data_IF_704249730457
#
_entry.id   IF_704249730457
#
_cell.length_a   1.000
_cell.length_b   1.000
_cell.length_c   1.000
_cell.angle_alpha   90.00
_cell.angle_beta   90.00
_cell.angle_gamma   90.00
#
_symmetry.space_group_name_H-M   'P 1'
#
loop_
_entity.id
_entity.type
_entity.pdbx_description
1 polymer ?
#
# COMPACT_ATOMS: atom_id res chain seq x y z
N UNK A 1 -9.24 11.33 25.41
CA UNK A 1 -7.82 11.41 24.55
C UNK A 1 -7.56 13.08 24.81
N UNK A 2 -6.68 13.67 24.97
CA UNK A 2 -6.80 14.85 24.20
C UNK A 2 -6.65 15.23 22.88
N UNK A 3 -7.62 16.01 22.25
CA UNK A 3 -8.42 15.92 20.96
C UNK A 3 -7.09 16.43 20.30
N UNK A 4 -6.55 15.49 19.13
CA UNK A 4 -5.59 15.35 18.62
C UNK A 4 -5.71 16.74 17.80
N UNK A 5 -4.36 17.04 17.63
CA UNK A 5 -4.40 18.57 16.87
C UNK A 5 -4.62 18.44 15.60
N UNK A 6 -5.13 19.96 14.60
CA UNK A 6 -5.06 19.81 13.44
C UNK A 6 -3.67 20.55 12.83
N UNK A 7 -3.40 20.57 11.62
CA UNK A 7 -2.21 20.89 10.72
C UNK A 7 -1.88 21.25 9.37
N UNK A 8 -1.40 22.34 9.76
CA UNK A 8 -1.31 22.92 8.26
C UNK A 8 0.11 22.19 7.71
N UNK A 9 0.00 21.49 6.69
CA UNK A 9 1.21 21.36 5.73
C UNK A 9 1.94 21.63 4.79
N UNK A 10 1.29 23.12 4.48
CA UNK A 10 1.85 23.92 3.46
C UNK A 10 2.53 25.24 4.41
N UNK A 11 3.94 25.86 3.40
CA UNK A 11 4.66 26.17 4.72
C UNK A 11 3.65 27.87 4.86
N UNK A 12 3.73 28.62 5.76
CA UNK A 12 4.38 27.88 7.05
C UNK A 12 3.73 26.78 7.73
N UNK A 13 4.72 25.67 7.96
CA UNK A 13 3.48 24.40 8.43
C UNK A 13 3.12 24.88 9.78
N UNK A 14 1.93 24.50 10.26
CA UNK A 14 1.12 24.87 11.37
C UNK A 14 0.84 23.48 11.98
N UNK A 15 0.79 23.59 13.69
CA UNK A 15 0.22 22.84 14.47
C UNK A 15 -0.73 23.50 15.41
N UNK A 16 -1.89 23.39 15.50
CA UNK A 16 -2.82 23.61 16.27
C UNK A 16 -3.83 22.77 17.69
N UNK A 17 -3.96 23.05 18.76
CA UNK A 17 -4.31 22.86 19.94
C UNK A 17 -5.24 23.31 20.00
N UNK A 18 -6.56 22.40 20.31
CA UNK A 18 -8.26 22.90 21.26
C UNK A 18 -7.08 23.07 22.44
N UNK A 19 -6.47 24.73 22.75
CA UNK A 19 -6.29 25.14 24.01
C UNK A 19 -5.63 26.26 24.16
N UNK A 20 -6.72 27.03 24.81
CA UNK A 20 -6.18 28.18 24.88
C UNK A 20 -5.09 28.49 25.83
N UNK A 21 -3.76 28.91 26.08
CA UNK A 21 -2.71 28.58 27.04
C UNK A 21 -3.34 30.31 27.88
N UNK A 22 -2.89 30.62 29.09
CA UNK A 22 -2.98 31.46 29.83
C UNK A 22 -1.67 32.45 28.96
N UNK A 23 -1.30 33.95 29.24
CA UNK A 23 -0.47 34.79 28.91
C UNK A 23 0.96 34.46 28.92
N UNK A 24 1.14 34.02 30.54
CA UNK A 24 2.48 33.48 30.80
C UNK A 24 3.31 32.25 30.29
N UNK A 25 2.05 31.13 29.74
CA UNK A 25 2.19 30.13 29.46
C UNK A 25 2.76 30.14 27.94
N UNK A 26 1.66 31.21 27.21
CA UNK A 26 2.06 31.64 25.39
C UNK A 26 3.18 32.36 25.71
N UNK A 27 3.46 33.10 26.53
CA UNK A 27 5.19 33.79 26.39
C UNK A 27 6.14 32.83 26.67
N UNK A 28 6.31 31.63 27.49
CA UNK A 28 7.10 30.98 27.65
C UNK A 28 7.54 29.80 26.33
N UNK A 29 6.04 29.28 25.95
CA UNK A 29 6.10 28.39 24.61
C UNK A 29 6.44 29.09 23.66
N UNK A 30 6.60 30.64 23.19
CA UNK A 30 6.92 31.52 21.96
C UNK A 30 8.51 31.57 22.09
N UNK A 31 9.21 31.83 23.70
CA UNK A 31 10.87 31.92 23.54
C UNK A 31 11.29 30.48 23.77
N UNK A 32 10.55 29.55 24.06
CA UNK A 32 10.89 28.08 23.91
C UNK A 32 11.12 27.68 22.31
N UNK A 33 9.83 28.16 21.46
CA UNK A 33 9.59 27.72 19.63
C UNK A 33 10.94 28.69 19.19
N UNK A 34 11.46 30.00 19.93
CA UNK A 34 12.17 31.07 19.56
C UNK A 34 13.42 30.13 18.93
N UNK A 35 13.52 29.26 20.18
CA UNK A 35 15.09 28.18 20.35
C UNK A 35 15.46 27.05 19.37
N UNK A 36 13.90 26.57 18.78
CA UNK A 36 13.71 25.54 18.07
C UNK A 36 14.57 26.17 16.63
N UNK A 37 16.22 25.48 16.18
CA UNK A 37 16.12 26.36 14.87
C UNK A 37 16.62 25.06 14.14
N UNK A 38 15.94 23.90 14.45
CA UNK A 38 16.01 22.60 13.32
C UNK A 38 15.09 21.59 14.13
N UNK A 39 14.67 21.32 12.81
CA UNK A 39 13.44 19.69 13.11
C UNK A 39 13.75 18.84 12.48
N UNK A 40 13.96 17.45 13.52
CA UNK A 40 14.01 15.81 13.51
C UNK A 40 15.73 16.10 12.81
N UNK A 41 16.65 16.80 11.65
CA UNK A 41 17.51 16.41 11.37
C UNK A 41 18.79 18.03 10.87
N UNK A 42 19.79 17.98 11.64
CA UNK A 42 20.66 19.41 11.81
C UNK A 42 20.61 19.94 10.45
N UNK A 43 20.72 19.65 9.30
CA UNK A 43 19.89 20.37 7.87
C UNK A 43 18.58 20.91 7.65
N UNK A 44 18.15 20.44 8.90
CA UNK A 44 16.59 20.49 8.63
C UNK A 44 16.13 22.11 9.48
N UNK A 45 16.26 23.28 8.65
CA UNK A 45 16.62 24.38 9.91
C UNK A 45 15.14 25.13 9.71
N UNK A 46 14.60 25.66 10.54
CA UNK A 46 13.40 25.74 11.06
C UNK A 46 13.34 27.25 11.68
N UNK A 47 12.49 28.03 11.82
CA UNK A 47 12.21 28.92 12.48
C UNK A 47 10.19 28.94 13.07
N UNK A 48 10.43 28.68 14.93
CA UNK A 48 8.90 28.60 15.09
C UNK A 48 8.70 29.91 15.83
N UNK A 49 7.48 30.13 15.47
CA UNK A 49 7.32 30.85 16.34
C UNK A 49 5.57 30.62 17.13
N UNK A 50 5.01 31.18 17.91
CA UNK A 50 3.45 31.36 18.48
C UNK A 50 2.74 31.95 17.76
N UNK A 51 1.35 31.39 17.02
CA UNK A 51 0.31 32.61 16.46
C UNK A 51 -1.01 32.50 16.81
N UNK A 52 -1.63 33.21 17.25
CA UNK A 52 -2.54 33.12 17.91
C UNK A 52 -3.97 33.28 16.66
N UNK A 53 -3.82 33.58 15.76
CA UNK A 53 -4.76 32.82 14.36
C UNK A 53 -4.52 31.74 13.95
N UNK A 54 -5.39 30.81 13.94
CA UNK A 54 -5.63 29.27 13.50
C UNK A 54 -5.92 29.56 11.87
N UNK A 55 -4.59 29.50 11.71
CA UNK A 55 -4.94 28.81 9.59
C UNK A 55 -5.52 27.53 9.63
N UNK A 56 -6.16 27.48 8.34
CA UNK A 56 -7.29 26.63 7.96
C UNK A 56 -6.77 25.33 7.90
N UNK A 57 -6.59 24.40 8.71
CA UNK A 57 -6.19 23.20 8.51
C UNK A 57 -6.13 22.40 7.51
N UNK A 58 -5.11 21.87 6.94
CA UNK A 58 -5.14 21.36 5.58
C UNK A 58 -5.24 19.46 5.99
N UNK A 59 -5.02 19.38 7.17
CA UNK A 59 -5.39 17.86 7.61
C UNK A 59 -6.08 17.73 8.97
N UNK A 60 -6.27 16.62 9.15
CA UNK A 60 -6.86 16.75 10.89
C UNK A 60 -6.73 15.14 10.84
N UNK A 61 -6.53 14.92 12.42
CA UNK A 61 -6.62 13.61 12.89
C UNK A 61 -7.38 12.70 12.47
N UNK A 62 -7.11 11.47 12.14
CA UNK A 62 -8.29 10.05 11.76
C UNK A 62 -7.96 8.94 10.87
N UNK A 63 -8.65 8.67 9.96
CA UNK A 63 -7.63 7.01 9.18
C UNK A 63 -7.24 7.35 7.87
N UNK A 64 -6.70 8.51 8.20
CA UNK A 64 -5.58 8.87 6.95
C UNK A 64 -4.38 8.35 6.63
N UNK A 65 -3.93 8.49 5.15
CA UNK A 65 -2.77 7.90 5.50
C UNK A 65 -0.98 8.52 5.90
N UNK A 66 -1.25 9.83 6.11
CA UNK A 66 -0.37 10.83 6.66
C UNK A 66 -0.12 10.45 8.45
N UNK A 67 1.04 9.88 8.28
CA UNK A 67 1.27 9.11 9.70
C UNK A 67 2.20 10.31 10.59
N UNK A 68 1.78 11.44 11.49
CA UNK A 68 2.62 12.13 11.60
C UNK A 68 3.14 11.56 13.05
N UNK A 69 4.51 11.86 13.70
CA UNK A 69 4.91 11.76 15.25
C UNK A 69 4.13 12.91 15.99
N UNK A 70 3.54 12.40 16.47
CA UNK A 70 3.10 12.92 18.10
C UNK A 70 3.15 12.64 19.32
N UNK A 71 2.78 13.62 20.71
CA UNK A 71 2.83 13.24 21.69
C UNK A 71 1.69 13.19 22.42
N UNK A 72 2.07 12.42 23.99
CA UNK A 72 0.69 11.66 24.41
C UNK A 72 0.76 11.97 25.71
N UNK A 73 0.08 11.94 26.69
CA UNK A 73 -0.20 11.83 28.43
C UNK A 73 1.56 11.11 28.84
N UNK A 74 1.97 11.91 29.87
CA UNK A 74 3.47 10.98 29.79
C UNK A 74 4.55 10.85 28.87
N UNK A 75 4.24 11.47 27.52
CA UNK A 75 5.42 11.86 26.91
C UNK A 75 6.85 12.36 27.24
N UNK A 76 6.79 13.40 28.39
CA UNK A 76 7.76 13.96 29.00
C UNK A 76 8.57 12.78 29.21
N UNK A 77 8.03 12.02 30.62
CA UNK A 77 8.47 11.28 31.51
C UNK A 77 8.99 10.02 30.96
N UNK A 78 8.79 10.02 29.74
CA UNK A 78 9.15 8.69 28.52
C UNK A 78 10.91 9.46 28.17
N UNK A 79 10.66 10.54 27.62
CA UNK A 79 11.16 10.99 26.89
C UNK A 79 12.77 11.27 28.13
N UNK A 80 12.27 11.41 29.49
CA UNK A 80 13.28 11.99 30.28
C UNK A 80 14.39 10.41 30.84
N UNK A 81 13.23 9.51 30.73
CA UNK A 81 13.75 7.65 31.04
C UNK A 81 14.79 7.79 29.78
N UNK A 82 14.12 7.75 28.64
CA UNK A 82 15.18 7.44 27.11
C UNK A 82 16.57 8.29 27.11
N UNK A 83 16.47 9.47 27.79
CA UNK A 83 17.47 10.54 28.01
C UNK A 83 18.50 10.20 29.09
N UNK A 84 18.11 9.54 29.84
CA UNK A 84 18.63 8.57 31.44
C UNK A 84 19.31 7.45 30.46
N UNK A 85 18.65 6.68 30.02
CA UNK A 85 19.31 5.73 29.11
C UNK A 85 20.24 5.91 27.83
N UNK A 86 20.16 6.70 27.45
CA UNK A 86 20.68 6.80 26.83
C UNK A 86 22.28 8.30 26.45
N UNK A 87 22.30 9.06 27.32
CA UNK A 87 23.22 9.73 27.40
C UNK A 87 23.69 10.19 26.77
N UNK A 88 22.91 10.67 25.54
CA UNK A 88 23.51 11.44 24.40
C UNK A 88 24.72 10.34 23.29
N UNK A 89 25.09 9.07 24.08
CA UNK A 89 25.97 8.61 23.56
C UNK A 89 25.73 6.94 22.56
N UNK A 90 24.56 6.90 23.00
CA UNK A 90 23.90 5.71 22.51
C UNK A 90 23.01 6.13 21.55
N UNK A 91 22.08 5.01 20.52
CA UNK A 91 21.43 5.33 19.23
C UNK A 91 20.13 5.76 19.96
N UNK A 92 19.87 7.17 19.59
CA UNK A 92 18.52 7.75 20.14
C UNK A 92 17.01 7.35 19.64
N UNK A 93 16.65 6.39 20.35
CA UNK A 93 15.08 6.18 19.79
C UNK A 93 14.03 7.18 20.42
N UNK A 94 13.61 8.43 20.14
CA UNK A 94 13.18 9.00 20.91
C UNK A 94 11.47 8.42 20.78
N UNK A 95 10.48 8.17 22.03
CA UNK A 95 9.57 7.45 22.21
C UNK A 95 8.57 8.65 21.40
N UNK A 96 7.55 8.01 20.44
CA UNK A 96 6.63 8.82 19.79
C UNK A 96 5.54 7.56 19.99
N UNK A 97 4.41 8.52 19.62
CA UNK A 97 2.81 7.91 19.23
C UNK A 97 2.89 8.41 17.48
N UNK A 98 2.50 7.44 16.90
CA UNK A 98 2.08 7.54 15.39
C UNK A 98 0.43 8.34 15.39
N UNK A 99 0.26 8.90 14.96
CA UNK A 99 -1.30 9.29 14.38
C UNK A 99 -1.30 9.26 13.12
N UNK A 100 -2.26 9.33 12.95
CA UNK A 100 -3.04 9.41 11.29
C UNK A 100 -3.55 10.72 11.61
N UNK A 101 -3.04 10.80 10.07
CA UNK A 101 -3.67 12.43 9.62
C UNK A 101 -4.75 12.27 8.09
N UNK A 102 -5.66 12.54 8.17
CA UNK A 102 -6.58 12.68 6.99
C UNK A 102 -6.29 14.38 6.26
N UNK A 103 -5.87 14.48 5.01
CA UNK A 103 -5.80 16.02 4.18
C UNK A 103 -7.87 16.19 4.46
N UNK A 104 -7.35 17.47 4.83
CA UNK A 104 -9.11 18.57 4.61
C UNK A 104 -8.79 18.75 3.45
N UNK A 105 -10.20 18.59 2.46
CA UNK A 105 -10.48 19.00 1.30
C UNK A 105 -11.54 19.56 1.38
N UNK A 106 -11.11 21.37 1.45
CA UNK A 106 -12.26 22.07 1.65
C UNK A 106 -13.04 21.92 0.46
N UNK A 107 -15.18 21.06 1.29
CA UNK A 107 -16.02 20.94 0.74
C UNK A 107 -16.31 19.70 1.51
N UNK A 108 -15.34 18.79 2.14
CA UNK A 108 -16.17 17.52 2.22
C UNK A 108 -16.30 17.28 4.01
N UNK A 109 -16.82 17.81 4.36
CA UNK A 109 -17.88 17.99 5.85
C UNK A 109 -18.86 17.10 5.72
N UNK A 110 -19.05 15.86 6.13
CA UNK A 110 -20.10 14.79 6.17
C UNK A 110 -19.85 13.60 5.23
N UNK A 111 -19.09 13.69 4.19
CA UNK A 111 -18.84 12.31 3.46
C UNK A 111 -18.63 11.13 4.18
N UNK A 112 -19.32 9.93 4.61
CA UNK A 112 -18.58 8.61 5.21
C UNK A 112 -17.45 8.40 4.58
N UNK A 113 -16.14 8.08 5.77
CA UNK A 113 -15.03 7.79 4.62
C UNK A 113 -15.00 6.67 3.90
N UNK A 114 -14.62 6.47 2.71
CA UNK A 114 -14.70 6.11 1.45
C UNK A 114 -14.57 4.04 1.69
N UNK A 115 -15.41 3.72 1.53
CA UNK A 115 -15.22 2.12 1.66
C UNK A 115 -13.88 1.71 1.75
N UNK A 116 -13.32 0.67 2.45
CA UNK A 116 -11.75 0.03 2.27
C UNK A 116 -12.35 -1.08 2.02
N UNK A 117 -11.15 -2.33 1.05
CA UNK A 117 -11.07 -3.71 1.37
C UNK A 117 -10.29 -4.20 2.29
N UNK A 118 -10.07 -5.27 3.25
CA UNK A 118 -9.84 -5.65 4.22
C UNK A 118 -8.01 -5.77 3.92
N UNK A 119 -8.00 -5.76 2.80
CA UNK A 119 -6.33 -5.85 2.35
C UNK A 119 -5.72 -4.22 2.41
N UNK A 120 -6.52 -3.64 2.41
CA UNK A 120 -5.60 -1.76 2.53
C UNK A 120 -5.28 -1.70 3.74
N UNK A 121 -4.40 -0.70 4.00
CA UNK A 121 -3.82 -0.58 5.25
C UNK A 121 -2.08 0.07 4.74
N UNK A 122 -1.55 0.19 5.73
CA UNK A 122 0.14 0.95 5.28
C UNK A 122 0.93 0.41 4.81
N UNK A 123 1.65 0.54 4.03
CA UNK A 123 2.32 0.48 2.97
C UNK A 123 3.97 0.65 3.41
N UNK A 124 4.75 -0.13 3.56
CA UNK A 124 6.24 0.01 4.02
C UNK A 124 6.71 -0.10 2.28
N UNK A 125 7.48 0.42 1.60
CA UNK A 125 7.60 0.92 0.05
C UNK A 125 9.08 0.64 -0.03
N UNK A 126 9.91 -0.06 -1.02
CA UNK A 126 10.99 -0.10 -1.44
C UNK A 126 11.11 0.30 -2.68
N UNK A 127 12.01 0.75 -3.10
CA UNK A 127 12.54 1.66 -3.91
C UNK A 127 13.42 0.43 -4.51
N UNK A 128 13.71 -0.10 -5.65
CA UNK A 128 14.80 -0.57 -6.49
C UNK A 128 15.76 0.35 -6.78
N UNK A 129 17.25 -0.35 -6.45
CA UNK A 129 18.02 0.51 -6.88
C UNK A 129 18.23 0.46 -8.69
N UNK A 130 18.39 2.04 -8.88
CA UNK A 130 18.26 2.39 -10.95
C UNK A 130 18.77 1.54 -12.04
N UNK A 131 19.33 0.50 -11.51
CA UNK A 131 19.94 -0.38 -12.22
C UNK A 131 18.85 -2.19 -12.29
N UNK A 132 18.83 -1.82 -11.70
CA UNK A 132 17.56 -3.20 -11.00
C UNK A 132 16.12 -2.63 -11.74
N UNK A 133 15.48 -1.50 -12.05
CA UNK A 133 14.34 -0.85 -12.72
C UNK A 133 14.31 -1.68 -13.95
N UNK A 134 15.10 -2.33 -14.56
CA UNK A 134 14.43 -2.90 -15.95
C UNK A 134 13.62 -4.10 -15.97
N UNK A 135 13.80 -4.54 -15.15
CA UNK A 135 12.81 -5.96 -14.77
C UNK A 135 10.82 -5.32 -15.19
N UNK A 136 10.92 -6.29 -15.85
CA UNK A 136 9.27 -6.34 -16.05
C UNK A 136 8.34 -6.80 -15.26
N UNK A 137 7.15 -6.20 -15.15
CA UNK A 137 6.28 -6.63 -14.50
C UNK A 137 5.82 -8.12 -14.65
N UNK A 138 5.95 -8.51 -15.63
CA UNK A 138 5.74 -10.27 -15.42
C UNK A 138 6.18 -11.00 -14.61
N UNK A 139 7.40 -10.63 -14.28
CA UNK A 139 7.87 -11.04 -12.82
C UNK A 139 7.72 -10.71 -11.64
N UNK A 140 6.45 -10.20 -11.14
CA UNK A 140 5.71 -9.64 -10.01
C UNK A 140 5.93 -11.12 -8.93
N UNK A 141 5.13 -12.10 -8.95
CA UNK A 141 5.41 -13.35 -8.67
C UNK A 141 6.01 -13.59 -7.76
N UNK A 142 7.36 -14.12 -8.74
CA UNK A 142 8.44 -14.28 -8.57
C UNK A 142 9.68 -13.37 -7.66
N UNK A 143 9.52 -12.06 -7.46
CA UNK A 143 9.74 -11.16 -7.18
C UNK A 143 9.40 -10.68 -5.34
N UNK A 144 7.98 -10.41 -5.64
CA UNK A 144 7.13 -10.57 -4.90
C UNK A 144 7.09 -12.19 -3.54
N UNK A 145 7.22 -12.79 -3.80
CA UNK A 145 7.20 -14.60 -3.46
C UNK A 145 9.10 -14.10 -2.35
N UNK A 146 10.04 -13.89 -3.02
CA UNK A 146 11.55 -13.80 -2.63
C UNK A 146 11.49 -12.38 -1.45
N UNK A 147 10.64 -11.19 -2.23
CA UNK A 147 10.40 -10.82 -0.76
C UNK A 147 9.70 -10.85 0.41
N UNK A 148 8.61 -11.38 0.35
CA UNK A 148 8.40 -12.72 1.03
C UNK A 148 9.00 -13.08 1.93
N UNK A 149 9.44 -14.24 1.40
CA UNK A 149 10.74 -15.26 2.19
C UNK A 149 12.09 -14.59 2.62
N UNK A 150 12.28 -13.50 2.53
CA UNK A 150 13.05 -12.49 2.77
C UNK A 150 12.79 -12.27 3.92
N UNK A 151 11.83 -11.69 4.08
CA UNK A 151 11.05 -10.61 4.88
C UNK A 151 10.65 -11.59 6.12
N UNK A 152 10.46 -13.04 6.01
CA UNK A 152 9.88 -14.19 6.67
C UNK A 152 11.20 -14.32 7.72
N UNK A 153 12.49 -14.42 7.01
CA UNK A 153 13.29 -14.78 7.59
C UNK A 153 14.21 -14.40 8.85
N UNK A 154 13.78 -12.84 8.56
CA UNK A 154 14.30 -11.97 10.18
C UNK A 154 12.79 -11.64 11.42
N UNK A 155 11.70 -12.81 10.90
CA UNK A 155 10.61 -12.82 11.92
C UNK A 155 10.92 -13.67 12.55
N UNK A 156 10.84 -13.96 13.95
CA UNK A 156 11.76 -14.59 15.05
C UNK A 156 10.54 -16.00 14.74
N UNK A 157 10.91 -17.14 15.04
CA UNK A 157 9.37 -17.98 15.29
C UNK A 157 9.00 -18.35 16.96
N UNK A 158 7.89 -18.56 16.87
CA UNK A 158 6.67 -18.92 16.00
C UNK A 158 6.14 -17.94 14.93
N UNK A 159 6.06 -17.72 13.55
CA UNK A 159 5.74 -16.71 12.73
C UNK A 159 4.01 -16.00 13.35
N UNK A 160 3.71 -15.14 12.93
CA UNK A 160 2.31 -15.04 13.51
C UNK A 160 1.82 -15.15 12.46
N UNK A 161 0.31 -14.99 12.66
CA UNK A 161 -0.76 -15.28 11.78
C UNK A 161 -1.20 -14.40 11.20
N UNK A 162 -1.04 -13.29 11.14
CA UNK A 162 -0.79 -12.34 10.65
C UNK A 162 0.08 -11.51 9.50
N UNK A 163 1.26 -12.67 9.91
CA UNK A 163 2.52 -12.41 9.08
C UNK A 163 2.51 -13.69 7.75
N UNK A 164 2.28 -14.86 8.28
CA UNK A 164 2.55 -16.04 7.90
C UNK A 164 1.02 -16.46 6.40
N UNK A 165 -0.07 -15.52 6.96
CA UNK A 165 -0.94 -16.26 6.41
C UNK A 165 -1.62 -17.52 6.73
N UNK A 166 -1.53 -18.08 7.88
CA UNK A 166 -1.78 -19.54 8.20
C UNK A 166 -1.77 -19.42 9.87
N UNK A 167 -2.86 -20.60 10.20
CA UNK A 167 -3.16 -20.81 11.83
C UNK A 167 -2.04 -21.58 11.99
N UNK A 168 -1.68 -21.90 13.48
CA UNK A 168 -0.94 -23.17 13.62
C UNK A 168 -0.85 -24.17 12.98
N UNK A 169 -1.99 -24.54 12.80
CA UNK A 169 -1.68 -26.00 11.86
C UNK A 169 -1.54 -26.20 10.83
N UNK A 170 -1.04 -24.44 10.01
CA UNK A 170 -0.68 -24.57 9.19
C UNK A 170 -1.98 -24.60 7.45
N UNK A 171 -3.13 -24.69 7.96
CA UNK A 171 -4.11 -23.88 7.11
C UNK A 171 -4.01 -22.72 6.96
N UNK A 172 -4.65 -22.23 5.82
CA UNK A 172 -4.98 -20.72 5.50
C UNK A 172 -6.09 -20.19 6.22
N UNK A 173 -5.75 -18.96 6.74
CA UNK A 173 -6.66 -18.07 7.33
C UNK A 173 -7.50 -16.80 6.39
N UNK A 174 -8.39 -16.90 7.33
CA UNK A 174 -9.53 -15.71 6.77
C UNK A 174 -9.65 -14.43 7.57
N UNK A 175 -8.34 -14.55 8.65
CA UNK A 175 -8.10 -12.52 8.79
C UNK A 175 -7.02 -11.95 7.71
N UNK A 176 -7.33 -10.70 8.38
CA UNK A 176 -6.51 -9.97 7.29
C UNK A 176 -5.10 -10.11 7.63
N UNK A 177 -4.10 -10.02 6.40
CA UNK A 177 -2.58 -10.86 6.81
C UNK A 177 -1.89 -9.69 5.52
N UNK A 178 -0.72 -9.78 6.09
CA UNK A 178 0.22 -8.79 5.38
C UNK A 178 0.09 -9.20 3.55
N UNK A 179 0.71 -8.44 2.96
CA UNK A 179 0.43 -8.68 1.41
C UNK A 179 1.79 -7.87 0.56
N UNK A 180 2.32 -8.46 -0.52
CA UNK A 180 3.54 -8.32 -0.99
C UNK A 180 3.34 -7.75 -2.53
N UNK A 181 3.66 -6.77 -2.83
CA UNK A 181 3.41 -6.20 -3.86
C UNK A 181 4.57 -5.73 -5.25
N UNK A 182 4.51 -5.43 -6.33
CA UNK A 182 5.25 -5.06 -7.13
C UNK A 182 4.31 -3.94 -7.05
N UNK A 183 5.44 -2.59 -7.51
CA UNK A 183 5.18 -1.14 -7.91
C UNK A 183 5.51 -1.28 -9.43
N UNK A 184 4.80 -1.36 -10.67
CA UNK A 184 5.38 -0.92 -11.63
C UNK A 184 4.75 0.50 -12.40
N UNK A 185 5.41 0.71 -13.22
CA UNK A 185 5.32 1.91 -14.05
C UNK A 185 4.10 1.61 -15.73
N UNK A 186 3.13 2.14 -15.12
CA UNK A 186 1.73 2.00 -15.23
C UNK A 186 0.45 3.29 -15.67
N UNK A 187 -0.01 3.09 -16.04
CA UNK A 187 -1.50 3.81 -16.40
C UNK A 187 -1.19 5.46 -16.03
N UNK A 188 -0.10 5.78 -17.20
CA UNK A 188 -0.26 7.26 -17.96
C UNK A 188 0.65 6.58 -19.25
N UNK A 189 0.78 7.70 -20.04
CA UNK A 189 0.93 7.71 -21.33
C UNK A 189 2.44 6.98 -21.96
N UNK A 190 3.74 7.37 -20.51
CA UNK A 190 4.64 6.62 -21.05
C UNK A 190 4.92 5.49 -19.83
N UNK A 191 3.80 4.53 -19.30
CA UNK A 191 4.08 3.40 -18.85
C UNK A 191 4.37 2.45 -19.54
N UNK A 192 5.57 1.41 -18.97
CA UNK A 192 6.36 0.78 -19.43
C UNK A 192 6.11 -0.58 -18.76
N UNK A 193 5.57 -0.81 -17.81
CA UNK A 193 5.40 -2.03 -17.31
C UNK A 193 6.53 -2.37 -15.86
N UNK A 194 7.45 -1.79 -16.14
CA UNK A 194 8.70 -2.04 -15.55
C UNK A 194 8.57 -1.13 -13.94
N UNK A 195 9.23 -2.26 -13.37
CA UNK A 195 8.67 -2.76 -11.43
C UNK A 195 9.94 -2.06 -11.10
N UNK A 196 9.21 -0.86 -10.38
CA UNK A 196 10.21 0.19 -9.83
C UNK A 196 10.56 0.28 -8.74
N UNK A 197 9.32 -0.22 -8.16
CA UNK A 197 9.47 -0.98 -6.60
C UNK A 197 8.59 -1.74 -6.19
N UNK A 198 9.49 -2.25 -4.54
CA UNK A 198 8.53 -3.60 -3.80
C UNK A 198 7.62 -2.83 -2.84
N UNK A 199 6.55 -3.09 -2.31
CA UNK A 199 5.78 -2.64 -1.23
C UNK A 199 5.19 -4.25 -0.35
N UNK A 200 5.17 -3.60 0.93
CA UNK A 200 4.74 -4.77 2.00
C UNK A 200 3.39 -4.10 2.47
N UNK A 201 2.23 -4.48 2.08
CA UNK A 201 1.30 -3.89 2.37
C UNK A 201 0.50 -4.90 3.94
N UNK A 202 0.35 -3.95 4.62
CA UNK A 202 -0.21 -4.20 6.30
C UNK A 202 -1.57 -3.95 6.21
N UNK A 203 -2.91 -4.88 6.23
CA UNK A 203 -3.84 -4.30 6.41
C UNK A 203 -4.37 -3.46 7.82
N UNK A 204 -5.70 -2.55 7.47
CA UNK A 204 -5.96 -1.55 8.50
C UNK A 204 -5.63 -2.73 10.03
N UNK A 205 -6.48 -3.64 10.07
CA UNK A 205 -7.30 -4.62 11.23
C UNK A 205 -6.16 -5.99 11.08
N UNK A 206 -4.73 -5.15 11.14
CA UNK A 206 -3.71 -6.04 11.05
C UNK A 206 -3.39 -5.98 12.61
N UNK A 207 -3.26 -7.10 13.65
CA UNK A 207 -2.89 -7.01 14.60
C UNK A 207 -1.81 -6.85 14.99
N UNK A 208 -1.57 -5.93 16.47
CA UNK A 208 -0.21 -5.59 16.65
C UNK A 208 0.56 -6.28 16.91
N UNK A 209 0.52 -7.24 16.99
CA UNK A 209 1.95 -8.86 17.59
C UNK A 209 2.55 -8.86 15.94
N UNK A 210 1.15 -9.00 14.91
CA UNK A 210 1.88 -9.24 13.26
C UNK A 210 2.85 -7.72 13.14
N UNK A 211 1.84 -6.53 12.95
CA UNK A 211 2.34 -5.31 12.89
C UNK A 211 3.39 -5.15 13.17
N UNK A 212 3.94 -5.41 14.40
CA UNK A 212 5.30 -4.97 15.37
C UNK A 212 6.12 -6.35 14.80
N UNK A 213 5.80 -7.19 14.65
CA UNK A 213 6.89 -8.01 14.00
C UNK A 213 7.08 -8.24 12.81
N UNK A 214 6.32 -7.56 11.52
CA UNK A 214 6.81 -6.97 10.78
C UNK A 214 7.91 -6.26 10.34
N UNK A 215 7.13 -4.92 11.31
CA UNK A 215 8.58 -3.88 11.42
C UNK A 215 9.40 -4.10 11.74
N UNK A 216 9.60 -5.11 13.17
CA UNK A 216 10.79 -5.43 13.82
C UNK A 216 11.71 -6.09 12.76
N UNK A 217 11.13 -7.41 12.23
CA UNK A 217 11.69 -8.37 10.49
C UNK A 217 12.54 -7.60 9.85
N UNK A 218 11.50 -6.36 9.15
CA UNK A 218 12.11 -5.15 8.14
C UNK A 218 13.58 -4.54 9.21
N UNK A 219 12.79 -4.09 10.09
CA UNK A 219 14.35 -3.50 11.15
C UNK A 219 15.38 -4.33 10.52
N UNK A 220 15.10 -5.21 11.81
CA UNK A 220 16.50 -6.05 11.44
C UNK A 220 17.05 -6.34 10.13
N UNK A 221 16.51 -6.65 9.46
CA UNK A 221 17.03 -6.88 7.65
C UNK A 221 17.96 -5.89 7.43
N UNK A 222 17.28 -4.58 7.72
CA UNK A 222 17.61 -3.17 7.39
C UNK A 222 19.42 -2.98 8.54
N UNK A 223 19.35 -3.31 9.20
CA UNK A 223 20.50 -3.32 10.59
C UNK A 223 21.74 -4.15 9.71
N UNK A 224 21.06 -5.77 9.49
CA UNK A 224 21.99 -6.46 9.08
C UNK A 224 23.10 -6.14 8.06
N UNK A 225 22.42 -4.84 7.04
CA UNK A 225 23.09 -4.70 5.74
C UNK A 225 23.48 -3.30 6.02
N UNK A 226 23.00 -2.70 6.99
CA UNK A 226 23.92 -1.33 7.52
C UNK A 226 23.29 -0.43 6.60
N UNK A 227 24.49 0.70 6.12
CA UNK A 227 24.24 1.33 5.14
C UNK A 227 23.82 0.94 2.93
N UNK A 228 23.97 -0.62 3.60
CA UNK A 228 23.99 -1.01 2.12
C UNK A 228 22.16 -1.45 1.59
N UNK A 229 22.43 -1.68 0.47
CA UNK A 229 20.77 -2.11 -0.25
C UNK A 229 20.39 -3.29 0.42
N UNK A 230 19.35 -3.50 0.61
CA UNK A 230 19.18 -4.71 0.90
C UNK A 230 18.50 -5.78 -0.42
N UNK A 231 18.82 -6.87 -0.45
CA UNK A 231 19.23 -7.85 -1.44
C UNK A 231 18.38 -8.80 -1.24
N UNK A 232 17.97 -8.90 -2.25
CA UNK A 232 16.65 -10.01 -3.09
C UNK A 232 17.38 -11.22 -3.82
N UNK A 233 17.49 -12.46 -3.33
CA UNK A 233 18.68 -13.12 -4.15
C UNK A 233 17.39 -14.21 -4.91
N UNK A 234 17.74 -14.31 -6.41
CA UNK A 234 16.58 -14.83 -7.33
C UNK A 234 17.19 -16.03 -7.48
N UNK A 235 16.20 -16.72 -7.74
CA UNK A 235 16.64 -18.07 -8.34
C UNK A 235 17.56 -17.99 -10.05
N UNK A 236 17.90 -18.56 -9.74
CA UNK A 236 19.47 -19.09 -11.26
C UNK A 236 20.78 -18.19 -10.67
N UNK A 237 20.75 -17.48 -9.27
CA UNK A 237 21.88 -16.58 -8.96
C UNK A 237 22.13 -15.55 -9.47
N UNK A 238 21.00 -14.81 -9.84
CA UNK A 238 19.85 -13.54 -9.84
C UNK A 238 19.92 -12.73 -8.82
N UNK A 239 19.94 -11.38 -8.51
CA UNK A 239 19.80 -10.53 -7.38
C UNK A 239 19.45 -9.53 -7.79
N UNK A 240 18.61 -8.62 -6.56
CA UNK A 240 17.26 -7.45 -6.84
C UNK A 240 18.14 -6.72 -5.50
N UNK A 241 18.42 -5.00 -5.85
CA UNK A 241 18.71 -4.52 -4.54
C UNK A 241 17.77 -3.76 -5.15
N UNK A 242 16.97 -2.81 -3.28
CA UNK A 242 16.07 -1.92 -3.02
C UNK A 242 16.47 -1.38 -1.70
N UNK A 243 16.24 -0.27 -1.14
CA UNK A 243 15.94 0.66 -0.34
C UNK A 243 14.61 1.12 0.43
N UNK A 244 14.55 0.90 1.66
CA UNK A 244 13.06 1.42 2.03
C UNK A 244 13.02 3.11 1.48
N UNK A 245 12.07 3.23 1.57
CA UNK A 245 11.67 4.63 0.65
C UNK A 245 10.55 5.27 2.07
N UNK A 246 10.96 6.67 2.32
CA UNK A 246 9.85 7.27 2.89
C UNK A 246 9.34 8.38 2.24
N UNK A 247 7.88 9.30 2.37
CA UNK A 247 7.84 10.36 1.65
C UNK A 247 8.74 11.27 1.84
N UNK A 248 9.41 12.31 0.68
CA UNK A 248 8.35 12.45 -1.05
C UNK A 248 8.99 11.47 -1.17
N UNK A 249 8.79 10.96 -2.58
CA UNK A 249 8.53 9.93 -3.18
C UNK A 249 9.05 10.05 -4.63
N UNK A 250 10.22 10.55 -5.12
CA UNK A 250 10.73 10.67 -6.59
C UNK A 250 9.83 9.85 -8.06
N UNK A 251 9.57 9.21 -7.94
CA UNK A 251 8.83 7.97 -8.72
C UNK A 251 7.53 8.35 -8.40
N UNK A 252 6.27 8.57 -9.25
CA UNK A 252 4.95 8.33 -9.41
C UNK A 252 4.58 6.88 -8.88
N UNK A 253 5.32 5.83 -9.18
CA UNK A 253 4.82 4.66 -9.03
C UNK A 253 5.04 4.22 -7.44
N UNK A 254 5.69 4.54 -6.47
CA UNK A 254 6.08 4.29 -5.25
C UNK A 254 4.76 5.24 -4.54
N UNK A 255 4.50 5.90 -5.02
CA UNK A 255 3.37 6.87 -4.17
C UNK A 255 2.25 6.06 -3.57
N UNK A 256 2.86 5.58 -2.40
CA UNK A 256 0.96 4.58 -1.84
C UNK A 256 -0.78 5.52 -2.69
N UNK A 257 -0.42 7.08 -2.69
CA UNK A 257 -1.99 7.82 -2.91
C UNK A 257 -1.87 7.30 -4.39
N UNK A 258 -1.52 6.92 -5.63
CA UNK A 258 -1.51 6.86 -6.56
C UNK A 258 -2.40 5.31 -7.19
N UNK A 259 -2.52 4.37 -5.98
CA UNK A 259 -3.14 2.88 -5.54
C UNK A 259 -4.23 3.02 -4.66
N UNK A 260 -3.98 3.97 -4.11
CA UNK A 260 -5.08 4.60 -2.80
C UNK A 260 -6.50 5.09 -3.13
N UNK A 261 -5.86 6.06 -4.54
CA UNK A 261 -6.89 7.40 -3.91
C UNK A 261 -8.58 6.81 -3.99
N UNK A 262 -9.70 7.41 -3.68
CA UNK A 262 -10.90 7.11 -3.98
C UNK A 262 -11.41 7.06 -4.99
N UNK A 263 -11.91 5.95 -5.64
CA UNK A 263 -12.87 5.69 -6.77
C UNK A 263 -13.85 4.68 -7.00
N UNK A 264 -14.45 4.94 -7.93
CA UNK A 264 -15.63 4.04 -8.29
C UNK A 264 -15.30 3.36 -9.38
N UNK A 265 -13.87 3.29 -10.05
CA UNK A 265 -13.58 2.63 -11.45
C UNK A 265 -12.26 2.33 -10.98
N UNK A 266 -11.84 0.51 -11.24
CA UNK A 266 -10.54 0.28 -11.10
C UNK A 266 -10.23 -0.70 -12.40
N UNK A 267 -9.50 -0.58 -12.58
CA UNK A 267 -8.80 -2.04 -13.88
C UNK A 267 -6.91 -2.54 -13.29
N UNK A 268 -7.31 -3.75 -13.40
CA UNK A 268 -6.76 -4.61 -12.67
C UNK A 268 -4.42 -4.15 -13.83
N UNK A 269 -4.09 -3.64 -12.63
CA UNK A 269 -2.20 -3.72 -13.49
C UNK A 269 -1.80 -5.08 -13.46
N UNK A 270 -1.96 -5.96 -11.96
CA UNK A 270 -1.39 -7.38 -12.65
C UNK A 270 -2.91 -8.24 -12.61
N UNK A 271 -2.91 -9.63 -13.35
CA UNK A 271 -3.60 -10.03 -13.71
C UNK A 271 -4.48 -10.87 -12.47
N UNK A 272 -5.63 -10.89 -12.33
CA UNK A 272 -6.39 -11.48 -11.44
C UNK A 272 -6.55 -12.98 -11.53
N UNK A 273 -5.89 -13.61 -10.80
CA UNK A 273 -5.97 -15.41 -10.13
C UNK A 273 -7.16 -15.57 -9.98
N UNK A 274 -8.10 -16.33 -10.74
CA UNK A 274 -9.21 -16.80 -10.40
C UNK A 274 -9.61 -17.60 -9.15
N UNK A 275 -10.45 -17.90 -7.97
CA UNK A 275 -10.80 -18.40 -7.06
C UNK A 275 -11.24 -19.83 -7.79
N UNK A 276 -12.26 -19.94 -8.69
CA UNK A 276 -12.52 -20.84 -9.23
C UNK A 276 -12.34 -20.48 -11.03
N UNK A 277 -12.35 -22.28 -11.09
CA UNK A 277 -11.87 -22.13 -12.92
C UNK A 277 -13.17 -22.01 -13.59
N UNK A 278 -13.04 -20.68 -14.65
CA UNK A 278 -14.23 -20.59 -15.32
C UNK A 278 -15.17 -21.36 -16.73
N UNK A 279 -14.08 -21.91 -16.63
CA UNK A 279 -13.74 -23.09 -18.19
C UNK A 279 -12.85 -22.32 -19.27
N UNK A 280 -13.03 -22.92 -20.59
CA UNK A 280 -12.66 -22.16 -21.45
C UNK A 280 -13.08 -21.03 -22.42
N UNK A 281 -11.78 -20.11 -22.33
CA UNK A 281 -12.43 -18.97 -22.14
C UNK A 281 -11.87 -18.73 -23.72
N UNK A 282 -10.97 -19.14 -24.47
CA UNK A 282 -10.29 -19.76 -25.85
C UNK A 282 -11.05 -20.77 -26.32
N UNK A 283 -11.49 -21.51 -25.79
CA UNK A 283 -11.69 -22.68 -26.80
C UNK A 283 -13.43 -23.21 -26.22
N UNK A 284 -13.69 -24.29 -26.93
CA UNK A 284 -15.15 -25.09 -27.13
C UNK A 284 -16.01 -23.77 -27.91
N UNK A 285 -17.19 -24.35 -28.07
CA UNK A 285 -18.14 -23.36 -28.82
C UNK A 285 -18.54 -21.95 -28.22
N UNK A 286 -19.09 -21.29 -29.31
CA UNK A 286 -19.51 -19.72 -29.14
C UNK A 286 -20.25 -19.52 -27.80
N UNK A 287 -21.11 -20.58 -27.36
CA UNK A 287 -22.03 -20.51 -25.91
C UNK A 287 -21.20 -20.89 -25.18
N UNK A 288 -20.20 -21.75 -25.01
CA UNK A 288 -19.79 -22.34 -24.12
C UNK A 288 -18.61 -21.10 -23.69
N UNK A 289 -18.23 -20.54 -24.14
CA UNK A 289 -16.88 -19.22 -24.24
C UNK A 289 -17.73 -18.24 -23.18
N UNK A 290 -19.03 -17.91 -23.80
CA UNK A 290 -20.02 -16.94 -23.26
C UNK A 290 -20.09 -17.01 -21.82
N UNK A 291 -20.52 -18.73 -21.58
CA UNK A 291 -20.82 -18.57 -20.61
C UNK A 291 -19.38 -18.95 -19.45
N UNK A 292 -18.58 -18.98 -19.87
CA UNK A 292 -16.85 -19.11 -19.46
C UNK A 292 -16.85 -17.51 -18.85
N UNK A 293 -16.93 -16.57 -20.09
CA UNK A 293 -16.56 -15.51 -19.63
C UNK A 293 -17.12 -14.99 -18.10
N UNK A 294 -18.73 -15.15 -18.50
CA UNK A 294 -19.82 -14.52 -17.33
C UNK A 294 -19.36 -15.18 -16.19
N UNK A 295 -18.68 -16.55 -16.15
CA UNK A 295 -18.07 -16.79 -14.76
C UNK A 295 -16.99 -16.19 -14.28
N UNK A 296 -16.03 -15.93 -15.04
CA UNK A 296 -15.26 -15.22 -14.72
C UNK A 296 -15.31 -14.11 -14.18
N UNK A 297 -16.28 -13.20 -14.97
CA UNK A 297 -16.89 -12.18 -13.84
C UNK A 297 -17.58 -12.14 -13.06
N UNK A 298 -18.17 -13.05 -12.74
CA UNK A 298 -18.69 -13.54 -11.50
C UNK A 298 -17.51 -14.00 -10.41
N UNK A 299 -16.56 -14.77 -11.14
CA UNK A 299 -15.36 -15.00 -10.19
C UNK A 299 -14.91 -13.68 -9.55
N UNK A 300 -14.96 -12.82 -10.59
CA UNK A 300 -13.95 -11.06 -9.81
C UNK A 300 -14.88 -10.23 -9.28
N UNK A 301 -16.35 -10.65 -9.47
CA UNK A 301 -17.40 -9.80 -8.41
C UNK A 301 -17.15 -10.07 -7.23
N UNK A 302 -17.26 -11.90 -7.04
CA UNK A 302 -17.29 -12.14 -5.49
C UNK A 302 -15.93 -12.21 -4.73
N UNK A 303 -14.87 -11.68 -5.44
CA UNK A 303 -13.71 -11.50 -5.12
C UNK A 303 -13.73 -9.91 -4.54
N UNK A 304 -14.16 -9.35 -5.18
CA UNK A 304 -14.85 -8.00 -4.24
C UNK A 304 -15.76 -7.84 -2.85
N UNK A 305 -16.14 -8.78 -2.95
CA UNK A 305 -17.26 -9.44 -1.38
C UNK A 305 -15.99 -10.14 -0.90
N UNK A 306 -15.08 -10.74 -1.08
CA UNK A 306 -14.22 -11.24 -0.01
C UNK A 306 -13.41 -10.55 0.71
N UNK A 307 -12.92 -9.28 0.22
CA UNK A 307 -11.79 -8.42 0.29
C UNK A 307 -13.36 -7.56 1.17
N UNK A 308 -14.72 -7.77 1.64
CA UNK A 308 -15.00 -6.93 2.57
C UNK A 308 -15.91 -5.13 1.36
N UNK A 309 -15.68 -5.31 0.65
CA UNK A 309 -16.59 -4.34 -0.30
C UNK A 309 -17.28 -4.84 -0.86
N UNK A 310 -18.37 -3.73 -0.88
CA UNK A 310 -19.87 -3.96 -2.10
C UNK A 310 -19.84 -5.26 -3.23
N UNK A 311 -20.76 -5.73 -3.58
CA UNK A 311 -20.77 -6.34 -4.89
C UNK A 311 -20.49 -5.12 -6.02
N UNK A 312 -19.88 -5.34 -7.01
CA UNK A 312 -19.68 -4.18 -7.59
C UNK A 312 -20.94 -3.99 -8.78
N UNK A 313 -21.59 -2.43 -9.46
CA UNK A 313 -22.68 -2.47 -10.46
C UNK A 313 -22.06 -2.60 -11.67
N UNK A 314 -20.69 -3.15 -11.74
CA UNK A 314 -19.76 -3.16 -13.52
C UNK A 314 -19.05 -4.04 -12.88
N UNK A 315 -18.98 -5.43 -13.82
CA UNK A 315 -17.53 -5.93 -13.72
C UNK A 315 -17.45 -6.72 -15.21
N UNK A 316 -16.34 -6.03 -15.88
CA UNK A 316 -15.87 -6.69 -17.06
C UNK A 316 -14.65 -7.53 -17.03
N UNK A 317 -14.14 -8.94 -17.79
CA UNK A 317 -12.87 -9.62 -18.10
C UNK A 317 -11.84 -9.72 -19.41
N UNK A 318 -11.05 -9.62 -19.39
CA UNK A 318 -10.43 -9.20 -20.48
C UNK A 318 -9.03 -10.22 -20.28
N UNK A 319 -8.06 -10.22 -21.55
CA UNK A 319 -6.81 -11.07 -21.41
C UNK A 319 -6.10 -10.08 -21.63
N UNK A 320 -6.23 -8.97 -21.85
CA UNK A 320 -5.28 -7.43 -21.79
C UNK A 320 -6.24 -6.84 -20.78
N UNK A 321 -5.07 -5.69 -19.95
CA UNK A 321 -5.31 -4.72 -19.15
C UNK A 321 -5.50 -3.66 -19.98
N UNK A 322 -6.53 -3.00 -19.20
CA UNK A 322 -7.13 -1.52 -20.08
C UNK A 322 -6.15 0.05 -19.49
N UNK A 323 -5.02 -0.60 -19.52
CA UNK A 323 -3.73 0.07 -18.45
C UNK A 323 -2.45 0.10 -19.12
N UNK A 324 -2.29 1.51 -19.65
CA UNK A 324 -0.70 1.76 -20.39
C UNK A 324 -0.09 1.03 -19.26
N UNK A 325 1.21 0.30 -20.11
CA UNK A 325 2.08 -0.67 -19.41
C UNK A 325 2.04 -1.74 -18.95
N UNK A 326 0.70 -2.11 -18.74
CA UNK A 326 0.04 -3.48 -18.12
C UNK A 326 0.32 -4.71 -19.47
N UNK A 327 0.56 -5.20 -18.72
CA UNK A 327 1.15 -6.71 -19.95
C UNK A 327 0.27 -7.69 -19.89
N UNK A 328 -0.38 -8.19 -21.28
CA UNK A 328 -1.26 -9.09 -21.37
C UNK A 328 -1.36 -10.58 -20.56
N UNK A 329 -2.08 -10.79 -20.54
CA UNK A 329 -2.31 -12.11 -19.47
C UNK A 329 -1.25 -13.44 -19.88
N UNK A 330 -1.23 -13.63 -21.18
CA UNK A 330 -0.13 -14.09 -21.97
C UNK A 330 1.38 -14.45 -21.79
N UNK A 331 1.66 -12.87 -21.36
CA UNK A 331 3.05 -12.89 -21.06
C UNK A 331 3.80 -13.17 -19.34
N UNK A 332 2.55 -13.66 -18.50
CA UNK A 332 3.25 -13.87 -17.07
C UNK A 332 3.21 -15.80 -17.54
N UNK A 333 4.06 -16.06 -16.35
CA UNK A 333 4.05 -17.39 -16.19
C UNK A 333 2.68 -18.02 -15.23
N UNK A 334 2.59 -19.38 -15.64
CA UNK A 334 1.20 -19.88 -15.25
C UNK A 334 1.65 -19.81 -13.23
N UNK A 335 0.65 -19.06 -13.01
CA UNK A 335 0.20 -19.34 -11.56
C UNK A 335 -0.21 -20.39 -10.84
N UNK A 336 0.63 -20.78 -9.67
CA UNK A 336 0.34 -21.92 -9.49
C UNK A 336 0.13 -21.50 -7.81
N UNK A 337 -0.87 -22.37 -7.43
CA UNK A 337 -0.84 -21.90 -5.62
C UNK A 337 -1.31 -23.34 -4.82
N UNK A 338 -0.67 -23.21 -3.92
CA UNK A 338 -0.49 -24.72 -2.63
C UNK A 338 0.85 -25.34 -2.72
N UNK A 339 1.23 -26.12 -2.12
CA UNK A 339 2.45 -26.64 -1.03
C UNK A 339 3.39 -27.37 -2.59
N UNK A 340 4.06 -26.91 -3.10
CA UNK A 340 5.32 -27.11 -3.88
C UNK A 340 5.06 -26.84 -5.96
N UNK A 341 6.55 -27.13 -5.95
CA UNK A 341 6.17 -27.10 -7.97
C UNK A 341 5.36 -27.76 -8.43
N UNK A 342 4.74 -28.99 -8.10
CA UNK A 342 4.18 -30.33 -8.58
C UNK A 342 2.77 -30.31 -8.34
N UNK A 343 2.31 -29.77 -7.24
CA UNK A 343 1.59 -30.55 -6.91
C UNK A 343 -0.23 -28.97 -6.60
N UNK A 344 0.48 -27.73 -6.88
CA UNK A 344 -0.46 -26.55 -6.68
C UNK A 344 -1.41 -26.23 -7.72
N UNK A 345 -2.73 -26.43 -7.33
CA UNK A 345 -3.65 -25.91 -8.21
C UNK A 345 -3.17 -24.07 -9.34
N UNK A 346 -3.49 -24.76 -10.62
CA UNK A 346 -3.10 -23.79 -11.28
C UNK A 346 -4.06 -22.59 -11.57
N UNK A 347 -4.21 -21.40 -10.94
CA UNK A 347 -5.27 -20.52 -11.28
C UNK A 347 -5.28 -20.02 -12.98
N UNK A 348 -6.67 -19.70 -13.45
CA UNK A 348 -6.53 -18.86 -14.70
C UNK A 348 -6.45 -17.43 -14.03
N UNK A 349 -5.73 -16.64 -14.88
CA UNK A 349 -5.37 -15.60 -14.87
C UNK A 349 -6.26 -14.72 -15.81
N UNK A 350 -6.98 -13.51 -15.59
CA UNK A 350 -7.72 -12.49 -16.04
C UNK A 350 -7.06 -11.13 -16.07
N UNK A 351 -7.19 -10.14 -16.89
CA UNK A 351 -7.35 -8.87 -16.47
C UNK A 351 -9.08 -8.45 -15.68
N UNK A 352 -9.14 -7.05 -14.89
CA UNK A 352 -10.65 -6.85 -14.83
C UNK A 352 -10.52 -5.25 -15.13
N UNK A 353 -11.43 -5.24 -14.90
CA UNK A 353 -12.06 -3.36 -14.77
C UNK A 353 -13.55 -3.58 -14.08
N UNK A 354 -13.38 -2.73 -12.70
CA UNK A 354 -14.25 -3.22 -11.90
C UNK A 354 -15.34 -1.69 -11.35
N UNK A 355 -16.54 -1.58 -11.48
CA UNK A 355 -17.24 -0.28 -11.18
C UNK A 355 -17.94 -0.67 -10.12
N UNK A 356 -18.21 0.52 -8.97
CA UNK A 356 -18.96 0.44 -8.16
C UNK A 356 -19.52 1.20 -7.57
N UNK A 357 -20.62 1.64 -7.47
CA UNK A 357 -22.10 2.73 -6.73
C UNK A 357 -21.37 3.84 -5.89
N UNK A 358 -20.50 3.42 -5.27
CA UNK A 358 -19.85 4.41 -4.47
C UNK A 358 -18.62 4.35 -4.69
N UNK A 359 -17.76 5.79 -4.54
CA UNK A 359 -16.16 5.68 -4.32
C UNK A 359 -15.48 4.61 -3.37
N UNK A 360 -14.82 3.78 -3.75
CA UNK A 360 -13.61 2.84 -2.49
C UNK A 360 -12.36 3.28 -2.91
N UNK A 361 -12.27 2.95 -1.53
CA UNK A 361 -10.82 3.72 -1.32
C UNK A 361 -9.50 2.66 -1.53
N UNK A 362 -8.74 2.24 -2.09
CA UNK A 362 -8.02 1.14 -2.35
C UNK A 362 -6.84 1.12 -1.25
N UNK A 363 -6.11 0.34 -0.94
CA UNK A 363 -5.52 0.01 -2.62
C UNK A 363 -6.06 -1.77 -2.43
N UNK A 364 -6.84 -1.81 -4.06
CA UNK A 364 -7.08 -3.26 -4.04
C UNK A 364 -6.72 -3.78 -4.45
N UNK A 365 -6.97 -5.19 -3.86
CA UNK A 365 -5.73 -5.96 -4.65
C UNK A 365 -7.10 -7.80 -4.50
N UNK A 366 -7.22 -8.52 -5.67
CA UNK A 366 -8.47 -9.25 -5.91
C UNK A 366 -8.18 -10.70 -6.60
N UNK A 367 -8.84 -11.77 -5.71
CA UNK A 367 -8.43 -12.82 -6.68
C UNK A 367 -7.46 -13.76 -5.47
N UNK A 368 -7.01 -14.96 -5.64
CA UNK A 368 -6.15 -16.00 -4.60
C UNK A 368 -5.30 -15.71 -5.05
N UNK A 369 -4.38 -14.35 -6.10
CA UNK A 369 -2.93 -13.90 -5.90
C UNK A 369 -2.57 -12.65 -5.22
N UNK A 370 -3.59 -12.18 -4.56
CA UNK A 370 -3.78 -11.02 -3.90
C UNK A 370 -2.39 -10.95 -2.87
N UNK A 371 -1.67 -11.82 -2.07
CA UNK A 371 -1.00 -12.00 -1.52
C UNK A 371 0.40 -11.82 -2.07
N UNK A 372 0.52 -12.27 -3.47
CA UNK A 372 1.59 -12.16 -3.85
C UNK A 372 2.03 -11.94 -5.19
N UNK A 373 1.41 -10.00 -5.45
CA UNK A 373 1.53 -9.43 -6.44
C UNK A 373 0.53 -9.52 -7.45
N UNK A 374 0.06 -10.13 -7.28
CA UNK A 374 -1.18 -10.65 -8.60
C UNK A 374 -2.61 -10.10 -7.84
N UNK A 375 -3.43 -9.79 -9.19
CA UNK A 375 -4.69 -8.89 -8.82
C UNK A 375 -4.66 -7.79 -8.23
N UNK A 376 -3.37 -6.72 -8.04
CA UNK A 376 -2.80 -5.54 -7.94
C UNK A 376 -4.35 -4.83 -8.93
N UNK A 377 -5.12 -4.02 -8.37
CA UNK A 377 -5.57 -2.45 -9.54
C UNK A 377 -5.39 -1.28 -9.24
N UNK A 378 -5.58 -0.66 -10.00
CA UNK A 378 -5.42 1.19 -9.95
C UNK A 378 -6.56 1.74 -10.10
N UNK A 379 -7.14 2.93 -9.29
CA UNK A 379 -8.03 3.55 -9.76
C UNK A 379 -8.04 4.25 -11.70
N UNK A 380 -8.97 4.70 -12.08
CA UNK A 380 -8.87 5.12 -13.43
C UNK A 380 -10.34 5.98 -13.49
N UNK A 381 -9.53 7.01 -13.91
CA UNK A 381 -10.45 8.39 -14.30
C UNK A 381 -12.01 8.11 -15.48
N UNK A 382 -12.95 8.41 -14.95
CA UNK A 382 -14.28 8.06 -16.13
C UNK A 382 -13.75 8.40 -17.24
N UNK A 383 -13.30 9.31 -17.87
CA UNK A 383 -13.45 9.71 -19.21
C UNK A 383 -12.16 8.63 -19.97
N UNK A 384 -11.68 7.80 -19.52
CA UNK A 384 -11.10 6.91 -20.32
C UNK A 384 -11.65 5.62 -20.91
N UNK A 385 -12.91 5.31 -20.36
CA UNK A 385 -13.92 3.80 -20.42
C UNK A 385 -14.51 4.17 -21.56
N UNK A 386 -15.00 5.37 -21.81
CA UNK A 386 -15.59 5.67 -23.15
C UNK A 386 -15.00 5.46 -24.81
N UNK A 387 -13.56 5.63 -24.53
CA UNK A 387 -12.99 5.58 -25.88
C UNK A 387 -12.37 3.94 -26.72
N UNK A 388 -12.60 2.98 -25.64
CA UNK A 388 -12.57 2.05 -25.65
C UNK A 388 -13.48 0.89 -26.36
N UNK A 389 -14.94 1.16 -25.59
CA UNK A 389 -16.10 0.52 -26.23
C UNK A 389 -16.17 0.71 -27.79
N UNK A 390 -15.51 2.08 -28.06
CA UNK A 390 -16.03 2.23 -29.38
C UNK A 390 -14.11 1.90 -30.41
N UNK A 391 -13.23 1.06 -29.88
CA UNK A 391 -12.19 0.85 -30.89
C UNK A 391 -12.58 -0.97 -31.07
N UNK A 392 -13.18 -1.54 -29.67
CA UNK A 392 -13.60 -2.98 -30.04
C UNK A 392 -14.70 -3.66 -31.04
N UNK A 393 -15.42 -2.91 -32.05
CA UNK A 393 -16.56 -2.86 -32.57
C UNK A 393 -16.14 -3.08 -34.51
N UNK A 394 -14.64 -2.47 -34.53
CA UNK A 394 -14.41 -2.24 -35.94
C UNK A 394 -13.24 -3.14 -36.54
N UNK A 395 -12.81 -4.35 -36.02
CA UNK A 395 -12.06 -5.52 -36.38
C UNK A 395 -12.40 -6.87 -36.56
N UNK A 396 -13.87 -6.47 -37.41
CA UNK A 396 -14.52 -7.93 -37.72
C UNK A 396 -14.31 -7.74 -39.29
N UNK A 397 -13.16 -8.18 -39.84
CA UNK A 397 -12.78 -8.07 -41.13
C UNK A 397 -12.29 -8.91 -42.08
#
# INVERSE_FOLDING_TARGET
MPAASRVGLAPPVTFAWDASPSPEVAEALDRLLGRVSRLGHSSSLVSCRLRSEEPAATHTPGEGTLMLRWVHPGQLAALEQEHQRHQAIRPRSLPFRGVRYSEVVPGEVGVADPLRPSTAGDWIVFELEPRHRRMPMTRTVEVTRVLRQSMLSHVPDPLPEGISGHLPDGTPTSAPHIAFLALPNVGHEHGDGRIMGLAVSLPQDLDDASRNAALRGIGHWERERGDRALRLVMGGGGFVEMRRRQPPFALVSLRPRVWERPSRRWASVTPVALPTHPGGLRRGSAASRAKAWARAEEAVAKSCEHVGLPRPVDVQVSLVSLLVGARPVSDYRAFRQGRGAAGGVVRRLVHASVGFAEPVRGALMLGSGRFVGLGLMRPVDEAIAEGSAVAGAADDG
#
